data_IF_357193907479
#
_entry.id   IF_357193907479
#
_cell.length_a   1.000
_cell.length_b   1.000
_cell.length_c   1.000
_cell.angle_alpha   90.00
_cell.angle_beta   90.00
_cell.angle_gamma   90.00
#
_symmetry.space_group_name_H-M   'P 1'
#
loop_
_entity.id
_entity.type
_entity.pdbx_description
1 polymer ?
#
# COMPACT_ATOMS: atom_id res chain seq x y z
N UNK A 1 28.43 55.66 36.86
CA UNK A 1 28.18 55.05 36.00
C UNK A 1 26.96 54.29 36.06
N UNK A 2 25.69 53.98 36.56
CA UNK A 2 24.78 52.88 36.58
C UNK A 2 24.03 52.56 35.29
N UNK A 3 24.15 51.26 35.25
CA UNK A 3 23.15 50.73 33.52
C UNK A 3 22.32 50.00 34.41
N UNK A 4 21.04 50.80 33.95
CA UNK A 4 20.31 50.55 34.23
C UNK A 4 19.78 49.19 33.29
N UNK A 5 19.77 47.88 33.67
CA UNK A 5 19.17 46.66 32.54
C UNK A 5 17.75 46.48 32.98
N UNK A 6 17.03 46.81 31.87
CA UNK A 6 15.74 46.80 31.73
C UNK A 6 15.34 45.25 30.87
N UNK A 7 14.51 44.57 32.01
CA UNK A 7 14.28 43.41 31.37
C UNK A 7 13.17 43.28 30.61
N UNK A 8 12.69 43.14 29.76
CA UNK A 8 11.63 43.09 28.84
C UNK A 8 11.31 41.64 29.09
N UNK A 9 10.23 41.02 29.75
CA UNK A 9 9.38 39.72 29.80
C UNK A 9 8.15 39.80 28.62
N UNK A 10 8.53 39.02 27.70
CA UNK A 10 7.74 38.64 26.59
C UNK A 10 6.62 37.52 27.62
N UNK A 11 5.63 38.22 27.76
CA UNK A 11 4.46 37.09 28.51
C UNK A 11 3.89 36.40 26.58
N UNK A 12 4.27 35.32 25.96
CA UNK A 12 3.73 34.59 25.21
C UNK A 12 1.68 34.57 25.78
N UNK A 13 1.02 35.16 25.52
CA UNK A 13 -0.49 34.53 25.77
C UNK A 13 -0.38 33.04 24.63
N UNK A 14 -0.39 32.30 24.67
CA UNK A 14 -1.43 31.13 24.24
C UNK A 14 -2.88 31.18 24.32
N UNK A 15 -3.47 32.05 23.35
CA UNK A 15 -4.75 31.53 23.35
C UNK A 15 -5.18 30.12 22.73
N UNK A 16 -5.02 29.62 23.67
CA UNK A 16 -5.89 28.41 24.17
C UNK A 16 -7.57 28.45 23.42
N UNK A 17 -7.43 28.23 22.01
CA UNK A 17 -9.06 28.13 20.86
C UNK A 17 -9.41 26.65 21.31
N UNK A 18 -10.40 26.94 22.45
CA UNK A 18 -11.34 25.89 23.01
C UNK A 18 -12.00 25.71 21.93
N UNK A 19 -11.52 24.80 21.12
CA UNK A 19 -12.25 23.93 20.21
C UNK A 19 -13.36 23.26 21.10
N UNK A 20 -14.85 24.01 21.04
CA UNK A 20 -16.15 23.62 21.38
C UNK A 20 -15.88 22.30 21.91
N UNK A 21 -15.80 21.57 22.53
CA UNK A 21 -16.08 20.19 23.12
C UNK A 21 -16.27 19.04 21.43
N UNK A 22 -14.76 18.93 21.01
CA UNK A 22 -14.80 18.55 19.52
C UNK A 22 -15.65 16.99 19.98
N UNK A 23 -16.51 16.71 18.86
CA UNK A 23 -16.91 15.52 18.63
C UNK A 23 -15.70 14.59 18.90
N UNK A 24 -16.09 13.78 19.95
CA UNK A 24 -15.50 12.57 20.12
C UNK A 24 -15.41 11.55 19.07
N UNK A 25 -14.81 10.33 18.44
CA UNK A 25 -14.95 9.49 17.89
C UNK A 25 -14.94 8.67 18.88
N UNK A 26 -15.86 7.06 19.11
CA UNK A 26 -15.63 6.09 20.10
C UNK A 26 -14.57 6.21 20.13
N UNK A 27 -13.93 4.97 21.26
CA UNK A 27 -12.82 4.42 21.94
C UNK A 27 -12.25 3.86 21.33
N UNK A 28 -12.50 2.98 20.68
CA UNK A 28 -12.18 1.86 19.84
C UNK A 28 -12.15 2.22 18.29
N UNK A 29 -12.49 3.65 17.98
CA UNK A 29 -12.51 4.19 16.72
C UNK A 29 -11.10 4.33 16.08
N UNK A 30 -10.94 3.72 14.79
CA UNK A 30 -9.63 3.81 14.53
C UNK A 30 -9.06 4.63 13.29
N UNK A 31 -8.54 5.13 13.46
CA UNK A 31 -7.82 6.21 11.87
C UNK A 31 -7.03 5.16 11.13
N UNK A 32 -6.88 5.23 9.44
CA UNK A 32 -5.61 4.71 8.57
C UNK A 32 -5.42 5.57 7.80
N UNK A 33 -4.57 5.11 7.56
CA UNK A 33 -3.88 5.32 5.82
C UNK A 33 -4.11 4.36 4.75
N UNK A 34 -4.35 4.65 3.35
CA UNK A 34 -4.15 3.43 2.58
C UNK A 34 -3.28 3.96 1.75
N UNK A 35 -3.14 2.66 0.79
CA UNK A 35 -2.19 2.63 -0.77
C UNK A 35 -2.55 1.53 -1.59
N UNK A 36 -2.44 1.62 -2.88
CA UNK A 36 -2.25 0.29 -3.59
C UNK A 36 -1.26 0.06 -4.06
N UNK A 37 -0.73 -0.86 -5.09
CA UNK A 37 0.64 -1.28 -5.61
C UNK A 37 0.76 -0.87 -6.62
N UNK A 38 -0.13 -0.96 -7.50
CA UNK A 38 0.27 -0.17 -8.71
C UNK A 38 0.36 1.45 -8.70
N UNK A 39 -0.40 2.33 -7.36
CA UNK A 39 -0.21 3.70 -7.72
C UNK A 39 1.02 4.08 -6.95
N UNK A 40 1.91 3.36 -6.02
CA UNK A 40 2.92 3.14 -5.07
C UNK A 40 4.20 2.71 -5.46
N UNK A 41 4.33 1.43 -5.74
CA UNK A 41 5.06 0.58 -5.89
C UNK A 41 6.20 1.05 -6.77
N UNK A 42 5.74 1.06 -8.05
CA UNK A 42 6.84 0.83 -9.11
C UNK A 42 7.23 -0.21 -9.45
N UNK A 43 9.02 -0.59 -9.98
CA UNK A 43 9.22 -1.77 -10.25
C UNK A 43 8.71 -2.41 -10.99
N UNK A 44 7.42 -2.10 -11.81
CA UNK A 44 6.68 -3.04 -12.79
C UNK A 44 6.93 -4.03 -13.33
N UNK A 45 8.52 -4.54 -13.93
CA UNK A 45 9.18 -5.34 -14.26
C UNK A 45 10.10 -6.21 -13.64
N UNK A 46 10.25 -5.73 -12.39
CA UNK A 46 11.88 -6.07 -11.29
C UNK A 46 11.31 -7.54 -11.17
N UNK A 47 12.23 -7.98 -10.43
CA UNK A 47 12.17 -9.66 -9.39
C UNK A 47 11.10 -10.28 -9.70
N UNK A 48 10.98 -10.46 -11.10
CA UNK A 48 10.04 -11.68 -11.97
C UNK A 48 8.19 -10.80 -11.53
N UNK A 49 8.40 -9.55 -11.18
CA UNK A 49 7.07 -9.21 -11.61
C UNK A 49 6.70 -9.18 -12.81
N UNK A 50 5.30 -9.53 -13.18
CA UNK A 50 4.66 -9.57 -14.80
C UNK A 50 3.79 -8.48 -15.03
N UNK A 51 3.46 -8.27 -15.83
CA UNK A 51 3.12 -6.94 -16.65
C UNK A 51 1.37 -7.32 -16.34
N UNK A 52 0.90 -6.24 -15.69
CA UNK A 52 -0.79 -6.35 -15.59
C UNK A 52 -1.70 -5.49 -16.31
N UNK A 53 -2.70 -5.58 -16.01
CA UNK A 53 -3.49 -4.37 -17.85
C UNK A 53 -3.34 -3.03 -17.61
N UNK A 54 -2.99 -2.53 -16.73
CA UNK A 54 -2.36 -1.12 -16.74
C UNK A 54 -1.44 -0.99 -17.19
N UNK A 55 0.08 -1.73 -16.89
CA UNK A 55 1.03 -1.68 -17.58
C UNK A 55 0.65 -1.96 -19.05
N UNK A 56 -0.17 -3.01 -19.23
CA UNK A 56 0.12 -3.18 -20.96
C UNK A 56 -1.31 -2.07 -21.43
N UNK A 57 -2.12 -1.73 -21.12
CA UNK A 57 -2.95 -0.57 -21.28
C UNK A 57 -2.31 0.67 -21.29
N UNK A 58 -1.52 1.51 -20.43
CA UNK A 58 -0.83 2.61 -20.78
C UNK A 58 0.67 2.13 -21.66
N UNK A 59 1.23 1.09 -21.46
CA UNK A 59 2.26 1.07 -22.47
C UNK A 59 1.85 1.15 -23.82
N UNK A 60 0.69 0.65 -24.17
CA UNK A 60 0.35 0.35 -25.99
C UNK A 60 -0.13 1.90 -26.07
N UNK A 61 -0.61 2.48 -25.65
CA UNK A 61 -1.05 4.36 -25.72
C UNK A 61 -1.00 4.89 -24.66
N UNK A 62 -0.17 5.41 -24.42
CA UNK A 62 0.14 6.39 -23.24
C UNK A 62 -0.82 7.74 -23.40
N UNK A 63 -1.48 7.72 -24.38
CA UNK A 63 -2.52 8.98 -24.77
C UNK A 63 -3.65 9.34 -24.27
N UNK A 64 -4.15 7.68 -22.94
CA UNK A 64 -5.28 7.42 -22.27
C UNK A 64 -4.89 8.19 -21.19
N UNK A 65 -3.73 8.39 -20.50
CA UNK A 65 -3.60 9.22 -19.42
C UNK A 65 -3.34 10.62 -19.70
N UNK A 66 -3.72 11.98 -19.05
CA UNK A 66 -3.92 12.85 -19.12
C UNK A 66 -2.36 13.86 -19.63
N UNK A 67 -1.50 12.89 -19.04
CA UNK A 67 0.19 13.45 -19.47
C UNK A 67 0.79 12.61 -20.19
N UNK A 68 -0.07 11.31 -20.59
CA UNK A 68 0.99 10.33 -20.67
C UNK A 68 2.22 10.01 -19.96
N UNK A 69 2.23 9.83 -18.51
CA UNK A 69 2.82 9.34 -17.24
C UNK A 69 2.11 7.63 -17.27
N UNK A 70 3.36 6.80 -16.59
CA UNK A 70 3.02 5.45 -16.46
C UNK A 70 3.95 5.02 -14.95
N UNK A 71 3.54 4.12 -14.37
CA UNK A 71 3.25 3.74 -13.00
C UNK A 71 4.61 2.35 -12.91
N UNK A 72 5.47 3.04 -13.60
CA UNK A 72 6.71 1.88 -13.43
C UNK A 72 7.74 2.35 -12.72
N UNK A 73 8.10 3.69 -12.39
CA UNK A 73 8.58 4.21 -11.00
C UNK A 73 7.39 4.73 -9.94
N UNK A 74 5.94 5.24 -9.98
CA UNK A 74 5.45 5.60 -9.72
C UNK A 74 5.59 6.29 -8.30
N UNK A 75 5.90 5.69 -7.04
CA UNK A 75 6.49 6.36 -5.73
C UNK A 75 8.01 6.03 -5.30
N UNK A 76 8.21 5.06 -6.37
CA UNK A 76 9.41 4.09 -6.08
C UNK A 76 9.24 3.36 -4.57
N UNK A 77 8.29 3.09 -4.25
CA UNK A 77 7.90 2.11 -2.82
C UNK A 77 8.77 0.83 -2.77
N UNK A 78 8.60 0.04 -3.95
CA UNK A 78 8.71 -1.68 -3.87
C UNK A 78 10.26 -1.48 -3.15
N UNK A 79 11.11 -0.80 -4.01
CA UNK A 79 12.44 -0.25 -3.47
C UNK A 79 13.03 0.01 -2.49
N UNK A 80 12.06 0.95 -2.01
CA UNK A 80 12.41 1.79 -0.51
C UNK A 80 11.19 1.27 0.83
N UNK A 81 10.72 0.42 0.37
CA UNK A 81 9.58 -0.15 1.38
C UNK A 81 9.78 0.20 2.44
N UNK A 82 11.00 -0.49 3.11
CA UNK A 82 11.58 -0.53 4.67
C UNK A 82 11.52 0.77 4.96
N UNK A 83 12.23 1.88 3.98
CA UNK A 83 13.11 3.28 4.75
C UNK A 83 11.19 3.85 5.09
N UNK A 84 10.45 3.70 3.83
CA UNK A 84 8.93 4.27 3.81
C UNK A 84 8.48 4.04 5.25
N UNK A 85 8.49 2.41 5.11
CA UNK A 85 7.29 2.19 6.81
C UNK A 85 7.29 2.89 8.22
N UNK A 86 8.97 3.81 7.78
CA UNK A 86 9.39 4.63 8.95
C UNK A 86 7.99 5.59 9.04
N UNK A 87 7.59 6.20 8.02
CA UNK A 87 6.58 7.11 7.87
C UNK A 87 5.58 6.72 8.31
N UNK A 88 5.32 5.24 7.96
CA UNK A 88 3.53 5.12 8.41
C UNK A 88 3.51 4.77 10.14
N UNK A 89 4.70 4.40 10.60
CA UNK A 89 5.23 3.75 11.74
C UNK A 89 5.63 5.50 12.93
N UNK A 90 5.94 6.71 12.41
CA UNK A 90 5.71 7.92 12.61
C UNK A 90 4.11 8.46 12.82
N UNK A 91 3.39 8.18 12.31
CA UNK A 91 2.58 8.45 12.17
C UNK A 91 1.62 7.95 13.27
N UNK A 92 0.22 9.50 13.23
CA UNK A 92 -0.36 9.01 14.44
C UNK A 92 -1.71 8.15 14.08
N UNK A 93 -1.92 7.14 13.06
CA UNK A 93 -2.36 6.45 12.54
C UNK A 93 -2.03 5.06 13.18
N UNK A 94 -3.02 4.31 13.19
CA UNK A 94 -3.58 3.24 14.04
C UNK A 94 -3.36 1.65 12.91
N UNK A 95 -3.78 2.34 11.71
CA UNK A 95 -4.44 1.37 10.43
C UNK A 95 -3.21 1.72 9.27
N UNK A 96 -2.67 0.19 8.46
CA UNK A 96 -2.23 0.78 7.57
C UNK A 96 -3.29 -0.60 6.66
N UNK A 97 -3.95 0.17 5.34
CA UNK A 97 -4.30 -0.61 4.24
C UNK A 97 -3.41 -0.51 3.10
N UNK A 98 -2.89 -1.61 2.60
CA UNK A 98 -1.63 -2.04 1.09
C UNK A 98 -2.56 -3.27 0.61
N UNK A 99 -2.60 -2.92 -0.55
CA UNK A 99 -2.88 -4.20 -1.82
C UNK A 99 -1.33 -4.93 -1.93
N UNK A 100 -1.46 -6.10 -2.55
CA UNK A 100 -0.58 -6.98 -3.07
C UNK A 100 -1.21 -7.57 -4.38
N UNK A 101 0.23 -6.73 -5.49
CA UNK A 101 -0.37 -7.29 -6.67
C UNK A 101 0.33 -8.97 -7.23
N UNK A 102 -1.37 -9.12 -7.71
CA UNK A 102 -1.37 -10.92 -7.84
C UNK A 102 0.01 -11.00 -9.17
N UNK A 103 -0.08 -10.13 -9.93
CA UNK A 103 1.07 -10.04 -10.68
C UNK A 103 2.37 -10.01 -10.61
N UNK A 104 3.06 -9.85 -9.55
CA UNK A 104 3.86 -9.78 -8.96
C UNK A 104 4.29 -11.06 -8.04
N UNK A 105 2.94 -11.38 -7.33
CA UNK A 105 3.20 -13.05 -6.37
C UNK A 105 2.79 -14.31 -7.25
N UNK A 106 2.25 -13.96 -8.48
CA UNK A 106 1.94 -15.26 -9.22
C UNK A 106 2.06 -14.53 -10.98
N UNK A 107 3.36 -14.64 -11.53
CA UNK A 107 3.76 -14.10 -12.28
C UNK A 107 3.00 -14.63 -13.71
N UNK A 108 2.52 -15.80 -13.47
CA UNK A 108 1.75 -16.42 -14.90
C UNK A 108 0.52 -16.30 -14.62
N UNK A 109 -0.14 -15.48 -13.62
CA UNK A 109 -1.35 -15.33 -12.98
C UNK A 109 -1.72 -16.58 -12.17
N UNK A 110 -1.12 -17.43 -12.54
CA UNK A 110 -1.68 -19.57 -11.89
C UNK A 110 -1.02 -19.22 -11.01
N UNK A 111 -1.11 -20.34 -9.60
CA UNK A 111 -0.34 -20.80 -8.88
C UNK A 111 0.42 -21.95 -8.79
N UNK A 112 1.09 -22.09 -10.08
CA UNK A 112 1.48 -22.70 -11.05
C UNK A 112 3.28 -22.05 -10.29
N UNK A 113 3.44 -20.80 -10.30
CA UNK A 113 4.62 -20.26 -10.34
C UNK A 113 4.73 -19.44 -9.43
N UNK A 114 5.34 -19.57 -8.13
CA UNK A 114 5.40 -18.33 -7.28
C UNK A 114 6.37 -17.47 -7.06
N UNK A 115 6.58 -16.46 -6.99
CA UNK A 115 8.04 -15.52 -7.01
C UNK A 115 8.07 -15.47 -6.22
N UNK A 116 9.36 -15.82 -5.13
CA UNK A 116 9.15 -16.19 -3.72
C UNK A 116 10.07 -14.56 -3.08
N UNK A 117 11.15 -13.63 -4.71
CA UNK A 117 11.45 -12.89 -3.84
C UNK A 117 10.22 -11.90 -3.38
N UNK A 118 9.22 -12.25 -4.25
CA UNK A 118 8.14 -10.94 -3.68
C UNK A 118 7.15 -11.13 -2.34
N UNK A 119 7.23 -12.62 -2.36
CA UNK A 119 6.44 -13.32 -1.02
C UNK A 119 7.64 -13.11 -0.46
N UNK A 120 9.24 -12.46 0.03
CA UNK A 120 10.07 -12.10 0.76
C UNK A 120 9.63 -10.78 1.14
N UNK A 121 9.64 -10.37 -0.11
CA UNK A 121 9.79 -8.78 0.15
C UNK A 121 8.46 -8.19 0.89
N UNK A 122 6.99 -8.99 0.62
CA UNK A 122 5.85 -8.58 1.46
C UNK A 122 5.52 -9.28 2.78
N UNK A 123 6.68 -10.18 3.23
CA UNK A 123 6.80 -10.69 4.36
C UNK A 123 7.71 -10.02 5.26
N UNK A 124 9.00 -9.18 4.81
CA UNK A 124 9.67 -8.69 5.01
C UNK A 124 8.44 -6.85 5.85
N UNK A 125 8.18 -6.35 4.64
CA UNK A 125 6.84 -5.06 5.05
C UNK A 125 6.26 -5.60 5.71
N UNK A 126 5.50 -6.68 6.06
CA UNK A 126 4.46 -6.84 6.74
C UNK A 126 4.94 -7.00 8.56
N UNK A 127 6.11 -7.64 8.26
CA UNK A 127 7.19 -7.71 9.72
C UNK A 127 7.48 -6.72 9.80
N UNK A 128 7.90 -5.98 9.45
CA UNK A 128 8.32 -3.93 9.84
C UNK A 128 7.59 -3.19 10.18
N UNK A 129 6.33 -3.22 9.63
CA UNK A 129 4.62 -3.09 10.28
C UNK A 129 4.34 -3.43 11.29
N UNK A 130 4.05 -4.51 11.40
CA UNK A 130 3.80 -4.94 12.78
C UNK A 130 4.23 -4.86 13.50
N UNK A 131 5.58 -4.48 14.11
CA UNK A 131 6.41 -4.02 15.25
C UNK A 131 6.04 -2.90 15.97
N UNK A 132 5.84 -2.23 15.06
CA UNK A 132 5.44 -0.59 15.30
C UNK A 132 3.75 -0.63 16.17
N UNK A 133 3.23 -1.53 16.37
CA UNK A 133 1.66 -1.29 16.44
C UNK A 133 0.92 -1.04 15.82
N UNK A 134 1.31 -1.08 14.21
CA UNK A 134 0.21 -0.61 13.42
C UNK A 134 -0.36 -1.89 12.57
N UNK A 135 -1.59 -1.80 12.84
CA UNK A 135 -2.48 -2.70 12.64
C UNK A 135 -2.57 -2.64 10.69
N UNK A 136 -2.30 -4.13 10.59
CA UNK A 136 -2.42 -4.27 8.70
C UNK A 136 -3.60 -4.92 7.92
N UNK A 137 -4.12 -4.08 7.10
CA UNK A 137 -5.29 -4.21 6.33
C UNK A 137 -4.52 -4.38 4.78
N UNK A 138 -5.02 -6.16 4.27
CA UNK A 138 -4.25 -6.18 3.25
C UNK A 138 -5.13 -6.39 2.22
N UNK A 139 -5.45 -5.37 1.09
CA UNK A 139 -6.26 -5.64 0.02
C UNK A 139 -5.63 -6.75 -1.35
N UNK A 140 -6.87 -8.08 -1.29
CA UNK A 140 -6.08 -8.85 -1.88
C UNK A 140 -6.04 -8.35 -3.93
N UNK A 141 -7.07 -7.89 -4.21
CA UNK A 141 -7.37 -7.24 -6.45
C UNK A 141 -7.63 -5.85 -5.49
N UNK A 142 -6.73 -5.34 -6.26
CA UNK A 142 -6.76 -3.69 -6.27
C UNK A 142 -7.07 -3.14 -7.65
N UNK A 143 -7.68 -3.83 -8.68
CA UNK A 143 -7.97 -3.60 -10.29
C UNK A 143 -6.76 -3.71 -11.11
N UNK A 144 -5.43 -4.65 -10.58
CA UNK A 144 -4.19 -4.73 -10.87
C UNK A 144 -3.97 -6.02 -11.56
N UNK A 145 -5.04 -6.80 -12.37
CA UNK A 145 -5.22 -7.90 -13.13
C UNK A 145 -3.88 -8.29 -14.14
N UNK A 146 -3.17 -9.54 -13.38
CA UNK A 146 -2.11 -9.91 -14.87
C UNK A 146 -2.60 -9.88 -15.79
N UNK A 147 -2.21 -9.78 -17.12
CA UNK A 147 -2.53 -9.39 -18.36
C UNK A 147 -2.51 -10.84 -18.36
N UNK A 148 -1.56 -11.92 -18.37
CA UNK A 148 -2.01 -13.32 -18.78
C UNK A 148 -3.50 -13.67 -18.73
N UNK A 149 -4.32 -13.26 -17.64
CA UNK A 149 -5.65 -13.58 -16.68
C UNK A 149 -6.26 -12.79 -17.60
N UNK A 150 -6.31 -11.53 -18.32
CA UNK A 150 -7.16 -10.43 -19.10
C UNK A 150 -7.29 -11.64 -20.37
N UNK A 151 -5.99 -12.10 -21.02
CA UNK A 151 -5.53 -12.48 -22.19
C UNK A 151 -7.00 -13.92 -22.67
N UNK A 152 -7.42 -14.42 -21.27
CA UNK A 152 -8.51 -15.34 -21.32
C UNK A 152 -9.26 -15.15 -21.13
N UNK A 153 -9.79 -13.73 -20.99
CA UNK A 153 -11.21 -13.36 -20.61
C UNK A 153 -11.03 -12.72 -19.80
N UNK A 154 -10.51 -12.42 -18.82
CA UNK A 154 -10.12 -11.77 -17.35
C UNK A 154 -11.80 -11.75 -16.42
N UNK A 155 -12.18 -11.14 -15.83
CA UNK A 155 -13.49 -11.21 -14.81
C UNK A 155 -15.08 -11.73 -15.68
N UNK A 156 -14.67 -11.64 -17.25
CA UNK A 156 -15.87 -12.26 -17.91
C UNK A 156 -15.90 -13.72 -17.71
N UNK A 157 -14.73 -14.70 -17.70
CA UNK A 157 -13.84 -16.25 -17.45
C UNK A 157 -14.90 -16.68 -16.61
N UNK A 158 -15.78 -17.43 -16.27
CA UNK A 158 -16.24 -18.29 -15.82
C UNK A 158 -14.91 -18.83 -14.50
N UNK A 159 -13.74 -19.15 -14.90
CA UNK A 159 -12.46 -20.08 -14.01
C UNK A 159 -12.17 -19.16 -13.14
N UNK A 160 -12.03 -17.87 -13.28
CA UNK A 160 -11.77 -16.73 -12.72
C UNK A 160 -11.59 -16.59 -11.29
N UNK A 161 -13.18 -16.88 -10.63
CA UNK A 161 -13.30 -17.26 -9.17
C UNK A 161 -12.29 -18.40 -8.78
N UNK A 162 -11.98 -19.70 -9.46
CA UNK A 162 -10.81 -20.49 -8.81
C UNK A 162 -9.44 -20.33 -9.04
N UNK A 163 -9.10 -19.31 -9.90
CA UNK A 163 -8.13 -18.60 -10.02
C UNK A 163 -7.53 -17.77 -9.02
N UNK A 164 -8.72 -16.61 -8.75
CA UNK A 164 -8.65 -15.78 -7.91
C UNK A 164 -8.25 -16.98 -5.93
N UNK A 165 -9.85 -17.81 -5.94
CA UNK A 165 -9.05 -18.29 -4.66
C UNK A 165 -7.76 -19.11 -4.72
N UNK A 166 -7.27 -19.57 -5.33
CA UNK A 166 -5.74 -20.37 -5.69
C UNK A 166 -4.90 -18.75 -5.26
N UNK A 167 -4.51 -18.01 -5.73
CA UNK A 167 -3.62 -16.90 -5.46
C UNK A 167 -4.30 -16.10 -4.23
N UNK A 168 -5.44 -16.10 -3.44
CA UNK A 168 -5.77 -15.80 -2.18
C UNK A 168 -5.59 -16.57 -1.10
N UNK A 169 -5.19 -18.31 -1.53
CA UNK A 169 -4.79 -19.49 -0.85
C UNK A 169 -2.79 -19.17 -0.48
N UNK A 170 -2.20 -18.54 -2.09
CA UNK A 170 -0.79 -18.27 -1.69
C UNK A 170 -0.75 -17.17 -0.39
N UNK A 171 -1.57 -16.31 -1.08
CA UNK A 171 -0.94 -14.83 -0.09
C UNK A 171 -1.96 -15.82 1.62
N UNK A 172 -3.04 -16.10 1.85
CA UNK A 172 -3.01 -16.42 3.47
C UNK A 172 -1.83 -17.40 3.69
N UNK A 173 -1.67 -18.43 3.20
CA UNK A 173 -0.25 -19.46 3.66
C UNK A 173 1.13 -18.25 3.59
N UNK A 174 1.15 -17.94 2.81
CA UNK A 174 2.65 -17.08 2.93
C UNK A 174 2.62 -15.57 3.85
N UNK A 175 1.43 -15.03 4.02
CA UNK A 175 1.54 -13.89 5.08
C UNK A 175 0.50 -14.19 6.04
N UNK A 176 1.25 -15.29 6.91
CA UNK A 176 0.03 -16.02 8.39
C UNK A 176 -0.23 -14.41 9.50
N UNK A 177 0.56 -13.48 9.28
CA UNK A 177 0.63 -12.14 10.41
C UNK A 177 -0.74 -11.15 9.99
N UNK A 178 -1.28 -11.46 9.06
CA UNK A 178 -2.14 -10.44 8.32
C UNK A 178 -3.68 -10.45 9.16
N UNK A 179 -4.19 -9.56 9.94
CA UNK A 179 -5.31 -9.69 10.80
C UNK A 179 -6.54 -9.09 10.03
N UNK A 180 -6.91 -8.75 9.10
CA UNK A 180 -7.80 -8.28 8.25
C UNK A 180 -7.32 -8.27 6.54
N UNK A 181 -8.29 -8.98 6.25
CA UNK A 181 -8.08 -8.78 4.65
C UNK A 181 -9.05 -8.56 4.23
N UNK A 182 -8.91 -7.97 2.66
CA UNK A 182 -10.36 -7.03 1.93
C UNK A 182 -10.25 -8.00 0.54
N UNK A 183 -10.92 -8.52 -0.02
CA UNK A 183 -10.78 -9.49 -1.45
C UNK A 183 -10.96 -8.48 -2.08
N UNK A 184 -11.65 -7.34 -2.28
CA UNK A 184 -11.95 -6.40 -3.74
C UNK A 184 -12.15 -5.28 -3.02
#
# INVERSE_FOLDING_TARGET
MNKMKTAIYVISLFYIVNADKARQFPEKFSFGVESSAYQIEGAWNEDGKSENIWDHWIHSDPSHIRNNDTADDACGIYNNDINDAVYVEMSPFQHYRFSIPWSRILPSGFADEINMKAVIHYQNLIKTLSRNNVTLVVTLYYHDLPQSLQDIGGWTNPAMAKYFADYARVCFQSFPNVEYWITF
#
